data_IF_933884568710
#
_entry.id   IF_933884568710
#
_cell.length_a   1.000
_cell.length_b   1.000
_cell.length_c   1.000
_cell.angle_alpha   90.00
_cell.angle_beta   90.00
_cell.angle_gamma   90.00
#
_symmetry.space_group_name_H-M   'P 1'
#
loop_
_entity.id
_entity.type
_entity.pdbx_description
1 polymer ?
#
# COMPACT_ATOMS: atom_id res chain seq x y z
N UNK A 1 0.87 18.85 14.20
CA UNK A 1 1.56 18.30 13.09
C UNK A 1 3.36 17.83 13.88
N UNK A 2 3.14 16.97 14.86
CA UNK A 2 4.72 16.01 14.56
C UNK A 2 5.18 16.06 13.08
N UNK A 3 6.69 16.77 13.05
CA UNK A 3 7.65 16.22 11.93
C UNK A 3 7.34 14.74 11.42
N UNK A 4 6.95 14.84 9.98
CA UNK A 4 7.26 13.26 9.69
C UNK A 4 8.58 13.37 9.83
N UNK A 5 8.87 11.32 10.35
CA UNK A 5 10.05 11.38 10.47
C UNK A 5 10.50 10.74 9.24
N UNK A 6 12.06 10.57 9.03
CA UNK A 6 12.87 9.92 7.52
C UNK A 6 13.64 9.08 8.23
N UNK A 7 14.25 8.43 7.74
CA UNK A 7 15.04 7.37 7.25
C UNK A 7 16.61 8.52 7.27
N UNK A 8 17.77 8.05 7.43
CA UNK A 8 18.83 9.02 7.22
C UNK A 8 19.19 9.22 5.65
N UNK A 9 19.81 10.83 5.47
CA UNK A 9 19.79 10.78 4.27
C UNK A 9 20.52 9.84 3.65
N UNK A 10 21.47 9.20 3.89
CA UNK A 10 22.12 8.28 2.98
C UNK A 10 21.08 6.80 2.83
N UNK A 11 20.39 6.73 3.41
CA UNK A 11 19.16 5.39 2.53
C UNK A 11 18.52 5.78 0.86
N UNK A 12 18.55 7.23 1.41
CA UNK A 12 17.46 7.83 0.28
C UNK A 12 18.51 8.22 -0.81
N UNK A 13 19.72 8.32 -0.75
CA UNK A 13 20.95 8.43 -1.42
C UNK A 13 21.07 7.19 -2.55
N UNK A 14 20.80 6.27 -1.59
CA UNK A 14 21.46 4.75 -1.77
C UNK A 14 20.36 3.85 -2.79
N UNK A 15 19.29 4.39 -2.49
CA UNK A 15 18.11 4.61 -2.98
C UNK A 15 17.68 4.92 -4.76
N UNK A 16 18.49 6.12 -4.93
CA UNK A 16 18.59 7.25 -5.74
C UNK A 16 19.40 6.40 -6.48
N UNK A 17 20.74 5.91 -6.23
CA UNK A 17 22.02 5.47 -6.95
C UNK A 17 21.45 4.06 -7.62
N UNK A 18 20.52 3.48 -6.69
CA UNK A 18 20.43 2.20 -7.63
C UNK A 18 19.51 2.30 -8.30
N UNK A 19 18.54 3.39 -8.10
CA UNK A 19 17.63 3.43 -9.24
C UNK A 19 18.05 4.02 -10.68
N UNK A 20 19.15 4.64 -10.50
CA UNK A 20 20.25 4.99 -11.99
C UNK A 20 20.72 3.74 -12.17
N UNK A 21 21.48 3.06 -10.87
CA UNK A 21 21.87 1.49 -11.95
C UNK A 21 20.92 0.79 -12.58
N UNK A 22 19.78 0.73 -12.05
CA UNK A 22 18.60 0.16 -12.40
C UNK A 22 18.31 0.52 -14.33
N UNK A 23 18.05 1.82 -13.98
CA UNK A 23 17.87 2.58 -15.36
C UNK A 23 19.37 2.27 -16.45
N UNK A 24 20.14 1.99 -16.14
CA UNK A 24 21.50 1.83 -16.62
C UNK A 24 21.31 0.39 -17.05
N UNK A 25 21.17 -0.47 -16.38
CA UNK A 25 21.06 -2.05 -16.67
C UNK A 25 19.89 -2.49 -17.66
N UNK A 26 18.59 -1.96 -17.59
CA UNK A 26 17.23 -2.25 -18.44
C UNK A 26 17.29 -0.85 -19.56
N UNK A 27 17.77 -0.39 -19.72
CA UNK A 27 18.51 0.28 -20.93
C UNK A 27 17.07 1.61 -21.12
N UNK A 28 16.95 2.28 -19.57
CA UNK A 28 15.69 3.16 -19.92
C UNK A 28 16.75 4.64 -19.44
N UNK A 29 16.46 5.58 -19.98
CA UNK A 29 16.97 6.70 -20.29
C UNK A 29 16.87 7.91 -18.89
N UNK A 30 15.81 7.36 -18.46
CA UNK A 30 15.67 7.92 -16.60
C UNK A 30 14.01 7.68 -16.25
N UNK A 31 13.95 8.18 -14.96
CA UNK A 31 12.68 8.57 -14.44
C UNK A 31 12.25 9.61 -14.62
N UNK A 32 10.68 10.16 -14.45
CA UNK A 32 10.31 10.80 -13.94
C UNK A 32 8.64 10.43 -12.93
N UNK A 33 9.17 10.75 -11.65
CA UNK A 33 8.27 10.20 -10.32
C UNK A 33 7.53 11.43 -9.84
N UNK A 34 6.20 11.60 -9.89
CA UNK A 34 5.92 12.30 -9.48
C UNK A 34 5.49 12.52 -8.06
N UNK A 35 4.69 13.03 -7.65
CA UNK A 35 3.82 13.15 -5.97
C UNK A 35 3.61 11.97 -5.43
N UNK A 36 3.80 11.35 -4.49
CA UNK A 36 2.92 9.87 -3.76
C UNK A 36 4.26 8.95 -3.44
N UNK A 37 3.66 7.79 -3.27
CA UNK A 37 4.86 6.39 -2.33
C UNK A 37 6.23 6.56 -3.02
N UNK A 38 5.56 6.38 -4.37
CA UNK A 38 7.42 6.27 -4.71
C UNK A 38 8.35 7.83 -4.59
N UNK A 39 7.83 9.06 -4.33
CA UNK A 39 8.08 10.24 -3.87
C UNK A 39 9.21 9.94 -2.91
N UNK A 40 7.90 9.79 -1.89
CA UNK A 40 8.41 9.48 -0.52
C UNK A 40 9.47 8.53 -0.88
N UNK A 41 9.27 7.52 -1.25
CA UNK A 41 10.57 6.40 -1.08
C UNK A 41 11.85 6.98 -0.86
N UNK A 42 11.66 7.42 -2.51
CA UNK A 42 13.17 8.16 -3.15
C UNK A 42 13.72 9.61 -2.62
N UNK A 43 12.71 10.23 -1.78
CA UNK A 43 13.14 11.51 -1.03
C UNK A 43 12.50 11.89 0.77
N UNK A 44 11.93 10.84 1.09
CA UNK A 44 11.72 10.93 2.61
C UNK A 44 10.33 11.67 2.82
N UNK A 45 9.53 12.11 1.88
CA UNK A 45 8.86 13.54 1.86
C UNK A 45 7.57 13.17 0.94
N UNK A 46 6.54 13.47 1.26
CA UNK A 46 5.56 13.68 0.59
C UNK A 46 5.33 14.87 -0.35
N UNK A 47 4.67 15.30 -1.10
CA UNK A 47 4.56 16.66 -1.67
C UNK A 47 2.95 16.68 -2.74
N UNK A 48 2.20 17.71 -2.06
CA UNK A 48 1.39 18.39 -3.25
C UNK A 48 1.20 19.83 -3.78
N UNK A 49 1.74 19.72 -4.98
CA UNK A 49 1.81 21.24 -5.62
C UNK A 49 0.07 21.14 -6.26
N UNK A 50 -0.62 20.06 -6.09
CA UNK A 50 -1.98 20.57 -6.77
C UNK A 50 -1.50 20.32 -8.26
N UNK A 51 -2.44 21.66 -8.75
CA UNK A 51 -1.88 21.55 -10.97
C UNK A 51 -0.38 21.48 -11.08
N UNK A 52 0.27 22.15 -9.87
CA UNK A 52 1.56 22.58 -10.29
C UNK A 52 2.02 21.10 -10.80
N UNK A 53 3.28 21.40 -11.53
CA UNK A 53 4.12 20.21 -12.16
C UNK A 53 5.27 20.57 -11.36
N UNK A 54 5.59 19.23 -10.68
CA UNK A 54 6.60 18.79 -9.62
C UNK A 54 6.97 16.97 -9.78
N UNK A 55 7.95 17.22 -10.12
CA UNK A 55 8.46 15.78 -10.15
C UNK A 55 10.07 15.58 -9.77
N UNK A 56 10.15 14.58 -9.11
CA UNK A 56 11.87 14.50 -9.27
C UNK A 56 12.57 13.16 -10.46
N UNK A 57 13.13 13.82 -11.35
CA UNK A 57 14.03 13.05 -12.53
C UNK A 57 14.78 13.45 -12.40
N UNK A 58 15.40 11.29 -12.71
CA UNK A 58 16.30 10.48 -12.31
C UNK A 58 16.96 9.91 -13.81
N UNK A 59 18.15 11.01 -13.85
CA UNK A 59 18.92 10.41 -15.41
C UNK A 59 19.30 9.20 -14.89
N UNK A 60 19.59 8.20 -16.12
CA UNK A 60 20.34 6.97 -15.85
C UNK A 60 22.53 7.33 -15.59
N UNK A 61 22.69 8.85 -16.27
CA UNK A 61 23.55 9.31 -15.61
C UNK A 61 23.79 10.65 -15.21
N UNK A 62 24.69 10.59 -14.71
CA UNK A 62 24.59 12.58 -14.16
C UNK A 62 23.72 12.74 -12.81
N UNK A 63 23.49 13.53 -12.08
CA UNK A 63 22.98 14.24 -11.39
C UNK A 63 21.64 14.69 -11.22
N UNK A 64 20.77 13.66 -10.48
CA UNK A 64 19.12 14.29 -10.69
C UNK A 64 18.00 15.42 -10.21
N UNK A 65 17.38 15.61 -10.63
CA UNK A 65 16.87 16.96 -10.00
C UNK A 65 15.47 17.14 -10.01
N UNK A 66 15.00 17.64 -8.75
CA UNK A 66 14.17 17.94 -8.40
C UNK A 66 13.22 18.90 -8.97
N UNK A 67 12.20 19.15 -10.21
CA UNK A 67 11.73 20.14 -10.60
C UNK A 67 10.55 20.19 -9.64
N UNK A 68 10.05 21.59 -9.57
CA UNK A 68 8.93 22.22 -8.65
C UNK A 68 8.84 23.81 -8.56
N UNK A 69 8.11 23.88 -8.05
CA UNK A 69 7.22 25.45 -8.01
C UNK A 69 8.35 26.09 -7.04
N UNK A 70 8.80 27.58 -7.63
CA UNK A 70 9.46 28.46 -6.85
C UNK A 70 9.11 28.38 -5.02
N UNK A 71 7.90 28.97 -5.26
CA UNK A 71 6.99 29.03 -3.90
C UNK A 71 7.41 27.84 -2.76
N UNK A 72 7.69 26.64 -3.13
CA UNK A 72 8.18 25.10 -2.61
C UNK A 72 9.30 24.69 -2.18
N UNK A 73 10.11 25.44 -2.70
CA UNK A 73 11.57 25.40 -2.96
C UNK A 73 12.34 25.61 -1.67
N UNK A 74 12.16 26.23 -0.92
CA UNK A 74 12.66 26.83 0.37
C UNK A 74 12.14 25.78 1.36
N UNK A 75 11.20 25.00 1.34
CA UNK A 75 10.74 24.43 2.58
C UNK A 75 11.12 22.87 2.25
N UNK A 76 11.29 22.17 1.01
CA UNK A 76 11.95 21.24 0.93
C UNK A 76 13.62 20.89 1.60
N UNK A 77 14.44 22.22 0.86
CA UNK A 77 15.76 22.40 1.48
C UNK A 77 16.11 22.32 2.73
N UNK A 78 14.84 22.44 3.79
CA UNK A 78 15.24 22.52 5.00
C UNK A 78 15.54 20.71 5.31
N UNK A 79 14.21 19.89 4.71
CA UNK A 79 14.89 18.39 5.11
C UNK A 79 15.74 17.37 4.81
N UNK A 80 15.38 16.27 4.29
CA UNK A 80 16.29 15.26 4.22
C UNK A 80 16.62 15.60 2.92
N UNK A 81 15.65 15.71 1.86
CA UNK A 81 16.18 16.56 0.44
C UNK A 81 17.51 17.81 0.04
N UNK A 82 17.79 18.63 1.42
CA UNK A 82 18.88 19.19 0.99
C UNK A 82 20.10 18.35 1.32
N UNK A 83 19.88 17.50 2.10
CA UNK A 83 20.86 16.69 2.44
C UNK A 83 21.68 15.42 1.32
N UNK A 84 20.44 15.39 0.04
CA UNK A 84 21.15 14.61 -1.31
C UNK A 84 21.62 15.15 -2.18
N UNK A 85 22.53 14.44 -2.84
CA UNK A 85 23.09 14.93 -3.94
C UNK A 85 22.06 14.90 -5.24
N UNK A 86 20.97 15.91 -4.91
CA UNK A 86 20.08 16.32 -5.99
C UNK A 86 19.97 17.70 -6.52
N UNK A 87 19.63 18.11 -7.81
CA UNK A 87 19.46 19.78 -8.03
C UNK A 87 18.16 20.04 -7.70
N UNK A 88 17.73 20.81 -6.88
CA UNK A 88 16.56 21.88 -6.43
C UNK A 88 16.78 22.91 -8.12
N UNK A 89 15.43 22.24 -8.84
CA UNK A 89 15.15 23.64 -10.04
C UNK A 89 13.89 24.00 -9.78
N UNK A 90 13.95 25.25 -9.61
CA UNK A 90 12.48 25.77 -9.37
C UNK A 90 11.97 26.76 -10.74
N UNK A 91 10.79 26.66 -10.64
CA UNK A 91 10.43 27.49 -12.25
C UNK A 91 9.06 28.37 -11.14
N UNK A 92 8.74 29.55 -12.46
CA UNK A 92 7.68 30.51 -12.40
C UNK A 92 6.26 30.08 -12.77
N UNK A 93 5.32 30.24 -12.55
CA UNK A 93 4.06 30.47 -13.38
C UNK A 93 4.60 31.11 -14.88
N UNK A 94 3.98 30.75 -16.32
CA UNK A 94 4.51 30.71 -16.96
C UNK A 94 6.02 30.22 -18.36
N UNK A 95 6.27 29.70 -17.10
CA UNK A 95 7.69 28.82 -17.76
C UNK A 95 7.24 27.65 -17.84
N UNK A 96 8.37 26.60 -18.75
CA UNK A 96 7.59 25.25 -19.24
C UNK A 96 8.81 23.93 -18.42
N UNK A 97 7.86 23.81 -17.19
CA UNK A 97 8.26 22.86 -16.63
C UNK A 97 8.59 21.69 -17.29
N UNK A 98 8.29 21.39 -18.05
CA UNK A 98 8.16 20.04 -18.60
C UNK A 98 9.68 20.01 -18.96
N UNK A 99 10.46 21.19 -19.99
CA UNK A 99 10.74 21.27 -20.75
C UNK A 99 12.16 21.20 -19.42
N UNK A 100 12.48 22.30 -18.69
CA UNK A 100 13.28 22.22 -17.48
C UNK A 100 13.78 20.37 -17.17
N UNK A 101 12.16 19.52 -16.57
CA UNK A 101 12.50 18.23 -16.64
C UNK A 101 13.16 17.29 -17.70
N UNK A 102 12.85 17.76 -19.12
CA UNK A 102 13.15 16.86 -20.13
C UNK A 102 14.56 17.30 -20.33
N UNK A 103 15.04 18.41 -19.80
CA UNK A 103 16.66 18.96 -19.94
C UNK A 103 17.95 18.06 -18.82
N UNK A 104 17.15 17.41 -18.11
CA UNK A 104 17.97 17.24 -17.02
C UNK A 104 18.02 15.57 -17.37
N UNK A 105 17.12 14.87 -18.31
CA UNK A 105 17.02 13.50 -18.74
C UNK A 105 18.44 13.82 -20.37
N UNK A 106 18.06 15.04 -20.79
CA UNK A 106 19.05 14.71 -22.18
C UNK A 106 20.25 15.20 -21.90
N UNK A 107 20.83 15.94 -20.53
CA UNK A 107 22.55 16.53 -20.05
C UNK A 107 22.80 15.18 -20.31
N UNK A 108 22.40 14.16 -20.14
CA UNK A 108 23.45 12.19 -19.97
C UNK A 108 24.05 12.04 -21.78
N UNK A 109 23.74 12.86 -22.37
CA UNK A 109 24.07 12.72 -24.10
C UNK A 109 25.02 13.61 -23.89
N UNK A 110 25.86 12.87 -24.19
CA UNK A 110 27.74 14.44 -23.99
C UNK A 110 28.18 14.72 -25.74
N UNK A 111 26.83 14.60 -26.56
CA UNK A 111 26.81 14.13 -28.16
C UNK A 111 25.20 15.03 -28.29
N UNK A 112 24.85 16.02 -28.43
CA UNK A 112 23.46 16.10 -28.93
C UNK A 112 22.92 15.34 -29.92
N UNK A 113 23.06 14.40 -30.20
CA UNK A 113 22.10 13.46 -31.29
C UNK A 113 21.57 12.26 -30.63
N UNK A 114 21.49 12.35 -29.89
CA UNK A 114 21.03 11.00 -28.20
C UNK A 114 19.59 11.80 -27.61
N UNK A 115 18.63 10.74 -29.37
CA UNK A 115 17.23 10.75 -28.60
C UNK A 115 16.82 9.84 -27.74
N UNK A 116 15.93 10.32 -26.50
CA UNK A 116 15.81 9.91 -25.20
C UNK A 116 14.82 8.66 -26.09
N UNK A 117 14.72 7.59 -25.71
CA UNK A 117 14.45 6.17 -26.29
C UNK A 117 13.70 5.86 -25.02
N UNK A 118 13.11 6.06 -23.94
CA UNK A 118 12.69 4.98 -23.16
C UNK A 118 12.83 5.88 -21.46
N UNK A 119 11.77 6.19 -20.93
CA UNK A 119 11.30 6.66 -19.98
C UNK A 119 10.20 5.97 -18.95
N UNK A 120 11.37 5.86 -17.78
CA UNK A 120 10.28 5.38 -16.38
C UNK A 120 9.44 6.48 -16.13
N UNK A 121 8.07 6.27 -15.87
CA UNK A 121 7.24 6.98 -15.19
C UNK A 121 6.42 6.70 -14.04
N UNK A 122 6.64 7.44 -13.02
CA UNK A 122 5.65 7.17 -11.46
C UNK A 122 4.14 6.78 -12.11
N UNK A 123 3.48 6.06 -10.95
CA UNK A 123 2.03 5.89 -11.42
C UNK A 123 1.33 6.89 -11.16
N UNK A 124 1.34 7.85 -9.92
CA UNK A 124 1.00 8.82 -9.66
C UNK A 124 0.92 10.16 -10.42
N UNK A 125 2.02 10.44 -12.01
CA UNK A 125 2.10 11.43 -12.47
C UNK A 125 0.55 11.54 -13.16
N UNK A 126 -0.22 12.59 -13.26
CA UNK A 126 -1.68 12.90 -13.72
C UNK A 126 -1.41 12.84 -15.16
N UNK A 127 -2.19 12.86 -15.75
CA UNK A 127 -2.51 12.27 -17.43
C UNK A 127 -2.51 13.66 -17.69
N UNK A 128 -2.58 14.47 -17.49
CA UNK A 128 -2.36 16.48 -18.07
C UNK A 128 -1.19 16.58 -18.01
N UNK A 129 -0.15 16.02 -16.95
CA UNK A 129 1.10 16.21 -17.44
C UNK A 129 2.22 15.20 -18.06
N UNK A 130 0.98 14.30 -17.53
CA UNK A 130 2.05 12.68 -19.25
C UNK A 130 1.85 13.28 -20.54
N UNK A 131 0.37 13.72 -20.55
CA UNK A 131 0.33 14.42 -21.77
C UNK A 131 1.45 15.15 -22.65
N UNK A 132 1.36 16.59 -21.82
CA UNK A 132 2.46 17.35 -21.52
C UNK A 132 3.82 17.16 -22.39
N UNK A 133 4.29 15.95 -21.22
CA UNK A 133 5.48 15.68 -21.68
C UNK A 133 5.86 14.69 -22.78
N UNK A 134 4.68 13.86 -23.25
CA UNK A 134 4.63 13.10 -24.17
C UNK A 134 4.35 13.43 -25.37
N UNK A 135 3.98 15.30 -25.67
CA UNK A 135 3.77 15.65 -26.57
C UNK A 135 5.12 16.42 -26.74
N UNK A 136 6.38 16.53 -26.09
CA UNK A 136 7.72 17.14 -26.06
C UNK A 136 8.76 15.70 -26.34
N UNK A 137 8.10 14.45 -26.10
CA UNK A 137 8.76 13.18 -26.68
C UNK A 137 7.72 12.44 -27.07
N UNK A 138 7.15 12.23 -28.29
CA UNK A 138 6.04 11.57 -28.76
C UNK A 138 6.60 9.90 -29.80
N UNK A 139 7.81 9.94 -29.48
CA UNK A 139 8.54 8.96 -30.32
C UNK A 139 9.13 7.89 -28.98
N UNK A 140 9.21 8.42 -27.96
CA UNK A 140 9.77 7.50 -26.72
C UNK A 140 8.46 6.53 -26.32
N UNK A 141 9.27 5.55 -25.64
CA UNK A 141 8.60 4.38 -25.23
C UNK A 141 8.32 4.63 -24.10
N UNK A 142 7.10 4.21 -23.02
CA UNK A 142 7.17 5.10 -21.99
C UNK A 142 6.85 3.29 -21.08
N UNK A 143 7.50 3.30 -19.71
CA UNK A 143 6.97 2.31 -18.84
C UNK A 143 6.92 2.78 -17.21
N UNK A 144 6.11 1.66 -16.84
CA UNK A 144 6.00 2.06 -15.58
C UNK A 144 7.07 2.12 -14.95
N UNK A 145 7.68 3.10 -14.10
CA UNK A 145 8.35 3.03 -12.79
C UNK A 145 8.97 2.22 -11.59
N UNK A 146 7.27 1.37 -11.48
CA UNK A 146 6.95 0.89 -10.50
C UNK A 146 7.12 -1.06 -10.48
N UNK A 147 7.06 -0.96 -12.37
CA UNK A 147 6.99 -2.42 -12.92
C UNK A 147 8.85 -2.40 -12.71
N UNK A 148 9.73 -1.63 -13.29
CA UNK A 148 10.77 -0.98 -13.80
C UNK A 148 11.75 -1.05 -12.45
N UNK A 149 11.09 -0.71 -11.31
CA UNK A 149 12.08 -0.32 -10.21
C UNK A 149 11.67 -1.44 -8.69
N UNK A 150 11.00 -2.75 -9.46
CA UNK A 150 10.18 -4.01 -8.60
C UNK A 150 11.01 -3.92 -7.43
N UNK A 151 12.48 -4.18 -7.85
CA UNK A 151 13.49 -4.33 -6.74
C UNK A 151 13.66 -3.31 -5.51
N UNK A 152 12.85 -2.26 -5.61
CA UNK A 152 13.40 -1.01 -4.59
C UNK A 152 11.85 -1.03 -3.95
N UNK A 153 10.46 -0.69 -5.28
CA UNK A 153 9.36 -0.28 -4.19
C UNK A 153 8.27 -1.90 -3.56
N UNK A 154 8.61 -2.97 -4.14
CA UNK A 154 7.93 -4.09 -3.99
C UNK A 154 9.12 -4.97 -3.03
N UNK A 155 10.02 -5.08 -3.10
CA UNK A 155 10.85 -5.54 -2.12
C UNK A 155 11.66 -4.52 -1.04
N UNK A 156 10.46 -5.01 0.64
CA UNK A 156 11.12 -3.95 1.30
C UNK A 156 12.49 -4.65 1.78
N UNK A 157 13.44 -3.43 2.17
CA UNK A 157 14.66 -3.90 2.91
C UNK A 157 13.74 -3.40 4.33
N UNK A 158 15.12 -4.33 5.60
CA UNK A 158 15.33 -4.86 7.06
C UNK A 158 14.20 -3.54 7.39
N UNK A 159 14.86 -2.30 7.19
CA UNK A 159 14.66 -1.29 8.20
C UNK A 159 12.85 -0.70 7.73
N UNK A 160 12.63 -1.23 6.29
CA UNK A 160 11.30 -0.77 6.11
C UNK A 160 10.23 -1.98 6.88
N UNK A 161 10.50 -2.91 6.75
CA UNK A 161 9.88 -4.27 6.99
C UNK A 161 9.74 -3.62 8.79
N UNK A 162 10.77 -3.45 9.70
CA UNK A 162 10.85 -3.10 10.98
C UNK A 162 9.56 -1.90 11.08
N UNK A 163 9.28 -0.87 10.14
CA UNK A 163 8.76 0.03 10.06
C UNK A 163 6.62 -0.61 10.24
N UNK A 164 6.86 -1.55 9.01
CA UNK A 164 5.39 -2.66 8.76
C UNK A 164 5.26 -3.11 10.15
N UNK A 165 6.61 -3.77 10.92
CA UNK A 165 5.97 -4.76 11.84
C UNK A 165 5.86 -3.76 12.90
N UNK A 166 5.98 -2.45 13.13
CA UNK A 166 5.67 -1.72 14.26
C UNK A 166 4.16 -0.71 13.91
N UNK A 167 3.80 -0.71 12.51
CA UNK A 167 2.46 -0.62 12.00
C UNK A 167 1.52 -1.70 12.32
N UNK A 168 1.92 -3.08 12.19
CA UNK A 168 0.86 -3.94 12.25
C UNK A 168 0.89 -4.44 13.78
N UNK A 169 1.82 -3.99 14.69
CA UNK A 169 1.67 -4.14 16.74
C UNK A 169 0.74 -3.16 16.82
N UNK A 170 0.50 -1.93 16.47
CA UNK A 170 0.10 -0.85 16.31
C UNK A 170 -1.23 -0.85 16.55
N UNK A 171 -1.82 -1.46 15.14
CA UNK A 171 -2.80 -1.83 14.87
C UNK A 171 -3.87 -3.35 15.54
N UNK A 172 -2.96 -4.22 15.75
CA UNK A 172 -3.49 -5.86 16.55
C UNK A 172 -3.25 -4.90 18.32
N UNK A 173 -2.79 -3.77 18.65
CA UNK A 173 -3.38 -2.82 20.14
C UNK A 173 -5.03 -2.59 19.81
N UNK A 174 -4.90 -1.96 18.90
CA UNK A 174 -6.09 -1.86 19.00
C UNK A 174 -7.38 -2.50 18.93
N UNK A 175 -6.86 -3.96 17.96
CA UNK A 175 -7.67 -5.16 17.82
C UNK A 175 -8.04 -6.07 19.25
N UNK A 176 -7.50 -5.46 19.87
CA UNK A 176 -6.82 -6.27 21.35
C UNK A 176 -7.97 -5.87 22.25
N UNK A 177 -8.86 -4.01 22.01
CA UNK A 177 -9.76 -3.46 22.39
C UNK A 177 -11.07 -3.89 21.72
N UNK A 178 -10.98 -3.92 20.68
CA UNK A 178 -12.64 -4.18 19.94
C UNK A 178 -13.32 -5.14 20.41
N UNK A 179 -13.24 -5.98 21.03
CA UNK A 179 -14.46 -6.90 22.00
C UNK A 179 -14.90 -6.37 22.84
N UNK A 180 -14.34 -5.40 23.70
CA UNK A 180 -15.10 -4.59 24.50
C UNK A 180 -15.73 -3.19 24.01
N UNK A 181 -15.75 -3.00 23.15
CA UNK A 181 -16.53 -2.02 22.26
C UNK A 181 -17.87 -2.63 21.67
N UNK A 182 -17.82 -3.69 21.20
CA UNK A 182 -19.26 -4.42 20.71
C UNK A 182 -20.20 -4.65 21.38
N UNK A 183 -20.80 -3.60 21.86
CA UNK A 183 -21.93 -4.38 23.15
C UNK A 183 -23.21 -3.55 22.26
N UNK A 184 -24.19 -5.00 22.50
CA UNK A 184 -25.86 -4.92 21.92
C UNK A 184 -25.99 -3.45 22.54
N UNK A 185 -26.96 -2.38 21.34
CA UNK A 185 -27.45 -1.59 22.16
C UNK A 185 -26.92 -0.03 21.49
N UNK A 186 -25.40 -0.21 21.03
CA UNK A 186 -24.31 0.62 20.31
C UNK A 186 -24.50 0.35 19.41
N UNK A 187 -24.43 1.45 18.28
CA UNK A 187 -24.29 1.99 16.95
C UNK A 187 -22.74 1.53 16.10
N UNK A 188 -23.01 1.23 14.93
CA UNK A 188 -21.81 0.92 14.48
C UNK A 188 -20.37 1.84 14.56
N UNK A 189 -21.41 3.30 13.88
CA UNK A 189 -20.97 4.67 14.19
C UNK A 189 -20.22 4.92 15.73
N UNK A 190 -20.70 4.87 16.90
CA UNK A 190 -20.03 4.25 18.18
C UNK A 190 -18.79 3.93 18.32
N UNK A 191 -19.13 2.72 17.83
CA UNK A 191 -17.76 1.52 17.61
C UNK A 191 -16.56 2.73 16.88
N UNK A 192 -17.33 2.92 15.67
CA UNK A 192 -15.98 3.82 14.85
C UNK A 192 -15.49 4.61 15.15
N UNK A 193 -16.05 5.50 16.33
CA UNK A 193 -15.97 6.49 16.90
C UNK A 193 -14.72 6.69 18.07
N UNK A 194 -14.94 5.47 18.70
CA UNK A 194 -14.22 5.06 19.40
C UNK A 194 -12.43 4.26 19.32
N UNK A 195 -12.96 3.43 17.58
CA UNK A 195 -11.79 3.18 16.95
C UNK A 195 -10.67 4.05 16.20
N UNK A 196 -11.45 5.19 15.79
CA UNK A 196 -11.16 6.45 15.54
C UNK A 196 -10.15 7.37 16.39
N UNK A 197 -10.74 7.02 17.33
CA UNK A 197 -9.84 8.05 19.30
C UNK A 197 -8.53 6.72 19.10
N UNK A 198 -8.54 5.37 19.55
CA UNK A 198 -7.70 4.34 19.35
C UNK A 198 -6.64 4.46 18.19
N UNK A 199 -6.78 4.83 17.31
CA UNK A 199 -5.96 4.45 16.20
C UNK A 199 -5.40 5.77 16.35
N UNK A 200 -5.74 6.90 16.77
CA UNK A 200 -5.31 8.49 16.80
C UNK A 200 -3.87 8.10 18.10
N UNK A 201 -4.05 7.26 19.28
CA UNK A 201 -2.87 6.82 20.27
C UNK A 201 -1.97 6.01 19.71
N UNK A 202 -2.30 4.96 18.16
CA UNK A 202 -1.17 4.14 18.11
C UNK A 202 -0.56 4.63 16.20
N UNK A 203 -1.15 5.46 15.61
CA UNK A 203 -0.62 6.15 13.96
C UNK A 203 -0.89 7.60 14.43
N UNK A 204 -0.01 8.00 13.13
CA UNK A 204 0.22 9.33 13.26
C UNK A 204 -1.19 9.61 11.77
N UNK A 205 -1.79 9.12 11.47
CA UNK A 205 -3.02 9.02 10.32
C UNK A 205 -3.99 7.97 10.55
N UNK A 206 -5.12 8.01 10.48
CA UNK A 206 -6.00 6.89 10.31
C UNK A 206 -6.40 6.79 8.77
N UNK A 207 -5.88 5.71 8.02
CA UNK A 207 -6.46 5.29 6.85
C UNK A 207 -7.82 5.01 6.61
N UNK A 208 -8.27 4.16 7.76
CA UNK A 208 -9.56 3.67 7.37
C UNK A 208 -10.21 2.72 8.37
N UNK A 209 -11.63 2.93 8.92
CA UNK A 209 -12.22 2.53 9.87
C UNK A 209 -13.57 2.31 9.10
N UNK A 210 -13.29 0.45 9.09
CA UNK A 210 -14.46 -0.52 8.87
C UNK A 210 -15.40 -1.02 9.64
N UNK A 211 -16.66 -0.91 9.94
CA UNK A 211 -17.34 -1.75 11.29
C UNK A 211 -18.43 -1.80 10.62
N UNK A 212 -18.55 -2.87 9.93
CA UNK A 212 -19.78 -3.81 9.21
C UNK A 212 -20.62 -4.70 9.90
N UNK A 213 -21.94 -4.90 10.40
CA UNK A 213 -22.27 -5.67 11.40
C UNK A 213 -23.62 -6.18 10.78
N UNK A 214 -23.75 -7.73 11.06
CA UNK A 214 -24.65 -8.48 10.20
C UNK A 214 -24.98 -8.00 8.69
N UNK A 215 -25.84 -7.48 8.17
CA UNK A 215 -26.00 -7.38 6.64
C UNK A 215 -25.06 -6.45 6.04
N UNK A 216 -24.39 -5.42 6.87
CA UNK A 216 -23.83 -4.93 6.16
C UNK A 216 -22.03 -5.24 5.97
N UNK A 217 -21.69 -6.17 7.03
CA UNK A 217 -20.38 -6.79 6.71
C UNK A 217 -20.14 -7.52 5.56
N UNK A 218 -21.62 -7.83 4.49
CA UNK A 218 -21.88 -8.46 3.71
C UNK A 218 -21.22 -7.52 2.40
N UNK A 219 -21.30 -5.90 2.86
CA UNK A 219 -20.44 -5.22 1.79
C UNK A 219 -19.28 -5.19 2.26
N UNK A 220 -18.06 -5.32 1.44
CA UNK A 220 -16.60 -5.34 1.51
C UNK A 220 -16.39 -3.91 1.66
N UNK A 221 -16.91 -2.67 1.05
CA UNK A 221 -16.60 -1.20 1.10
C UNK A 221 -17.42 -0.57 1.64
N UNK A 222 -18.39 -1.25 2.93
CA UNK A 222 -19.20 -0.82 3.91
C UNK A 222 -18.20 0.43 4.59
N UNK A 223 -18.58 1.05 5.36
CA UNK A 223 -17.59 1.82 6.66
C UNK A 223 -18.36 1.80 7.62
N UNK A 224 -18.98 2.44 8.18
CA UNK A 224 -20.10 2.37 9.45
C UNK A 224 -21.32 3.08 9.40
N UNK A 225 -22.31 2.61 9.87
CA UNK A 225 -23.35 3.34 9.86
C UNK A 225 -24.35 3.78 11.06
N UNK A 226 -25.73 4.21 11.33
CA UNK A 226 -26.58 3.72 12.74
C UNK A 226 -27.19 2.46 12.99
N UNK A 227 -26.56 1.77 12.48
CA UNK A 227 -27.47 0.27 12.29
C UNK A 227 -26.54 0.47 13.99
N UNK A 228 -28.12 -0.69 14.95
CA UNK A 228 -27.69 -1.04 16.04
C UNK A 228 -27.10 -2.42 16.02
N UNK A 229 -25.96 -2.22 17.03
CA UNK A 229 -25.89 -3.83 17.57
C UNK A 229 -26.92 -4.62 18.37
N UNK A 230 -26.61 -5.80 17.68
CA UNK A 230 -27.99 -7.40 18.33
C UNK A 230 -26.74 -8.11 18.87
N UNK A 231 -27.32 -8.36 20.10
CA UNK A 231 -26.44 -10.15 20.21
C UNK A 231 -26.67 -11.00 19.59
N UNK A 232 -25.33 -11.44 18.87
CA UNK A 232 -25.25 -12.59 18.31
C UNK A 232 -24.97 -12.09 16.73
N UNK A 233 -25.03 -10.60 16.31
CA UNK A 233 -24.39 -9.98 14.88
C UNK A 233 -23.07 -10.67 15.14
N UNK A 234 -22.62 -10.88 13.55
CA UNK A 234 -21.28 -10.81 13.22
C UNK A 234 -21.11 -9.58 12.77
N UNK A 235 -20.09 -8.63 13.32
CA UNK A 235 -19.16 -7.93 12.96
C UNK A 235 -17.92 -7.74 12.53
N UNK A 236 -17.66 -7.78 11.10
CA UNK A 236 -16.22 -7.06 10.55
C UNK A 236 -15.73 -5.92 10.87
N UNK A 237 -14.62 -6.45 11.18
CA UNK A 237 -13.92 -4.74 11.66
C UNK A 237 -12.21 -4.69 11.09
N UNK A 238 -12.21 -3.24 9.99
CA UNK A 238 -11.28 -3.48 9.04
C UNK A 238 -10.19 -2.33 9.53
N UNK A 239 -9.15 -2.25 9.87
CA UNK A 239 -8.86 -0.67 10.56
C UNK A 239 -7.57 -0.66 10.48
N UNK A 240 -6.91 0.77 9.67
CA UNK A 240 -5.45 0.76 9.34
C UNK A 240 -5.51 2.02 9.75
N UNK A 241 -4.09 2.37 9.55
CA UNK A 241 -3.36 3.76 9.54
C UNK A 241 -1.97 3.35 9.72
N UNK A 242 -1.84 4.91 9.47
CA UNK A 242 -0.29 5.15 8.98
C UNK A 242 0.43 5.66 9.59
N UNK A 243 2.27 5.23 10.48
CA UNK A 243 3.09 5.35 11.38
C UNK A 243 3.92 6.96 10.88
N UNK A 244 4.43 7.39 11.73
CA UNK A 244 5.19 9.03 11.46
C UNK A 244 6.27 8.38 10.40
N UNK A 245 7.08 7.06 10.00
CA UNK A 245 7.50 7.01 9.31
C UNK A 245 6.60 7.14 7.74
N UNK A 246 5.75 6.99 7.16
CA UNK A 246 4.34 7.19 6.29
C UNK A 246 4.54 5.09 5.96
N UNK A 247 4.97 4.81 6.67
CA UNK A 247 4.05 3.26 6.37
C UNK A 247 2.61 2.39 6.93
N UNK A 248 2.09 1.90 6.64
CA UNK A 248 0.51 1.71 6.69
C UNK A 248 0.90 0.40 7.74
N UNK A 249 -0.56 0.31 8.28
CA UNK A 249 -1.02 -1.17 8.76
C UNK A 249 -2.47 -1.46 8.05
N UNK A 250 -2.88 -2.76 7.85
CA UNK A 250 -3.94 -3.28 7.70
C UNK A 250 -4.44 -4.28 8.37
N UNK A 251 -5.66 -4.83 8.56
CA UNK A 251 -6.15 -5.27 9.42
C UNK A 251 -7.50 -6.09 9.65
N UNK A 252 -7.80 -7.08 9.20
CA UNK A 252 -9.16 -7.07 9.54
C UNK A 252 -9.64 -8.01 10.66
N UNK A 253 -10.62 -8.28 11.27
CA UNK A 253 -10.95 -8.95 12.29
C UNK A 253 -12.31 -9.32 12.11
N UNK A 254 -13.10 -10.77 12.68
CA UNK A 254 -14.63 -10.48 12.92
C UNK A 254 -14.73 -10.89 13.56
N UNK A 255 -16.03 -10.59 14.53
CA UNK A 255 -16.43 -10.88 16.10
C UNK A 255 -18.11 -11.12 15.91
N UNK A 256 -18.49 -11.37 17.23
CA UNK A 256 -19.44 -11.50 17.52
C UNK A 256 -20.28 -10.88 18.75
N UNK A 257 -20.53 -10.09 18.59
CA UNK A 257 -21.67 -9.96 19.83
C UNK A 257 -21.80 -9.95 21.00
N UNK A 258 -21.42 -9.76 22.05
CA UNK A 258 -22.06 -10.58 23.04
C UNK A 258 -21.11 -12.23 23.15
N UNK A 259 -19.71 -12.34 22.28
CA UNK A 259 -19.24 -13.49 22.42
C UNK A 259 -19.54 -14.49 21.20
N UNK A 260 -18.30 -15.38 20.48
CA UNK A 260 -18.63 -16.27 19.85
C UNK A 260 -19.94 -17.70 20.45
N UNK A 261 -19.71 -17.71 21.30
CA UNK A 261 -21.41 -18.61 21.96
C UNK A 261 -22.56 -18.56 21.51
N UNK A 262 -22.88 -17.41 20.88
CA UNK A 262 -24.29 -16.18 20.86
C UNK A 262 -24.13 -16.62 19.58
N UNK A 263 -23.14 -16.82 18.89
CA UNK A 263 -23.64 -17.28 17.25
C UNK A 263 -24.31 -18.57 16.46
N UNK A 264 -24.98 -18.23 15.34
CA UNK A 264 -25.47 -19.61 15.00
C UNK A 264 -24.29 -20.49 14.25
N UNK A 265 -24.78 -21.64 15.01
CA UNK A 265 -23.63 -22.85 14.05
C UNK A 265 -23.54 -22.40 12.66
N UNK A 266 -24.22 -22.63 11.58
CA UNK A 266 -24.19 -22.34 10.04
C UNK A 266 -22.95 -21.54 9.98
N UNK A 267 -23.24 -20.06 10.91
CA UNK A 267 -22.50 -18.90 10.31
C UNK A 267 -20.54 -19.60 10.58
N UNK A 268 -20.80 -20.34 12.24
CA UNK A 268 -19.66 -20.69 13.04
C UNK A 268 -18.99 -21.64 11.65
N UNK A 269 -19.46 -22.45 11.16
CA UNK A 269 -19.34 -23.32 10.16
C UNK A 269 -18.86 -22.77 8.82
N UNK A 270 -19.72 -21.49 8.20
CA UNK A 270 -19.42 -20.95 6.94
C UNK A 270 -17.83 -20.08 7.56
N UNK A 271 -17.41 -19.65 9.12
CA UNK A 271 -16.38 -18.82 9.21
C UNK A 271 -15.16 -19.69 9.53
N UNK A 272 -15.57 -20.91 9.74
CA UNK A 272 -14.49 -22.11 9.68
C UNK A 272 -14.23 -22.15 8.72
N UNK A 273 -14.61 -22.40 7.39
CA UNK A 273 -14.14 -22.44 6.13
C UNK A 273 -13.41 -21.18 5.57
N UNK A 274 -13.75 -20.35 6.02
CA UNK A 274 -12.82 -18.96 5.88
C UNK A 274 -11.64 -19.31 6.61
N UNK A 275 -11.65 -19.00 7.48
CA UNK A 275 -10.59 -19.60 8.48
C UNK A 275 -9.60 -20.90 7.63
N UNK A 276 -10.06 -21.95 7.44
CA UNK A 276 -9.15 -22.88 6.53
C UNK A 276 -8.63 -22.15 5.33
N UNK A 277 -9.10 -21.31 4.44
CA UNK A 277 -8.92 -20.92 3.08
C UNK A 277 -7.60 -19.55 3.33
N UNK A 278 -7.71 -19.12 4.55
CA UNK A 278 -6.63 -17.52 4.96
C UNK A 278 -5.42 -18.62 5.31
N UNK A 279 -5.22 -19.66 6.22
CA UNK A 279 -4.54 -20.61 6.98
C UNK A 279 -3.72 -21.17 5.44
N UNK A 280 -4.86 -21.70 4.57
CA UNK A 280 -4.11 -22.34 3.37
C UNK A 280 -3.01 -21.44 2.30
N UNK A 281 -3.57 -20.13 2.27
CA UNK A 281 -2.86 -19.17 1.32
C UNK A 281 -2.01 -18.75 1.99
N UNK A 282 -2.17 -18.29 3.43
CA UNK A 282 -0.53 -18.28 5.02
C UNK A 282 0.58 -19.30 4.42
N UNK A 283 0.18 -20.52 4.38
CA UNK A 283 0.79 -21.87 4.23
C UNK A 283 1.61 -21.79 2.57
N UNK A 284 1.10 -21.00 1.61
CA UNK A 284 1.34 -21.06 0.20
C UNK A 284 2.59 -19.91 0.12
N UNK A 285 2.67 -19.27 1.16
CA UNK A 285 3.64 -17.76 0.68
C UNK A 285 4.55 -18.69 0.86
N UNK A 286 5.84 -18.62 -0.12
CA UNK A 286 7.12 -18.82 -0.62
C UNK A 286 7.71 -18.08 -1.49
N UNK A 287 9.10 -18.08 -1.53
CA UNK A 287 9.81 -17.62 -2.16
C UNK A 287 9.78 -18.26 -3.41
N UNK A 288 9.49 -18.29 -4.75
CA UNK A 288 9.73 -18.42 -5.89
C UNK A 288 7.88 -19.08 -6.30
N UNK A 289 6.94 -18.97 -5.50
CA UNK A 289 5.62 -19.08 -5.91
C UNK A 289 4.81 -18.04 -6.33
N UNK A 290 4.09 -18.01 -7.50
CA UNK A 290 3.42 -17.10 -7.62
C UNK A 290 1.97 -16.36 -7.16
N UNK A 291 1.93 -15.34 -7.16
CA UNK A 291 0.75 -14.44 -6.76
C UNK A 291 -0.43 -15.20 -6.78
N UNK A 292 -0.36 -15.78 -7.89
CA UNK A 292 -2.11 -16.31 -8.52
C UNK A 292 -2.28 -17.63 -7.78
N UNK A 293 -0.65 -18.49 -7.43
CA UNK A 293 -0.90 -19.69 -6.55
C UNK A 293 -1.34 -19.10 -5.11
N UNK A 294 -1.19 -18.47 -4.69
CA UNK A 294 -1.47 -18.31 -3.15
C UNK A 294 -3.08 -17.87 -3.40
N UNK A 295 -3.15 -16.82 -3.82
CA UNK A 295 -5.05 -16.51 -4.59
C UNK A 295 -5.58 -17.55 -5.06
N UNK A 296 -4.95 -18.82 -5.41
CA UNK A 296 -5.90 -20.41 -5.99
C UNK A 296 -5.80 -21.08 -4.70
N UNK A 297 -4.79 -20.86 -3.52
CA UNK A 297 -4.53 -21.83 -2.65
C UNK A 297 -6.42 -21.35 -1.89
N UNK A 298 -6.52 -20.09 -1.13
CA UNK A 298 -8.00 -19.96 -0.47
C UNK A 298 -9.43 -19.61 -1.77
N UNK A 299 -8.98 -19.68 -2.60
CA UNK A 299 -10.25 -19.59 -3.45
C UNK A 299 -10.34 -21.13 -4.28
N UNK A 300 -9.60 -22.19 -3.58
CA UNK A 300 -10.61 -23.26 -3.77
C UNK A 300 -11.23 -24.31 -2.57
N UNK A 301 -10.44 -23.71 -1.76
CA UNK A 301 -11.11 -24.08 0.12
C UNK A 301 -12.52 -23.58 -0.50
N UNK A 302 -12.83 -22.37 -0.82
CA UNK A 302 -14.00 -21.69 -0.49
C UNK A 302 -14.95 -21.76 -1.92
N UNK A 303 -14.18 -22.31 -3.04
CA UNK A 303 -15.40 -23.03 -4.09
C UNK A 303 -15.86 -24.72 -3.37
N UNK A 304 -14.73 -25.23 -2.97
CA UNK A 304 -14.98 -26.66 -2.35
C UNK A 304 -16.11 -26.76 -1.96
N UNK A 305 -16.33 -25.54 -0.67
CA UNK A 305 -17.23 -26.18 0.23
C UNK A 305 -18.58 -24.57 -0.51
N UNK A 306 -18.62 -24.79 -1.58
CA UNK A 306 -19.60 -24.20 -2.56
C UNK A 306 -19.93 -22.87 -2.08
N UNK A 307 -19.03 -21.85 -2.05
CA UNK A 307 -18.81 -20.37 -1.61
C UNK A 307 -18.22 -19.68 -3.04
N UNK A 308 -18.11 -20.20 -3.70
CA UNK A 308 -17.20 -19.39 -4.68
C UNK A 308 -17.65 -18.27 -5.18
N UNK A 309 -18.89 -17.62 -5.15
CA UNK A 309 -19.55 -16.71 -5.67
C UNK A 309 -19.74 -15.86 -4.42
N UNK A 310 -19.23 -15.65 -3.00
CA UNK A 310 -19.11 -15.20 -1.88
C UNK A 310 -18.00 -14.59 -1.86
N UNK A 311 -16.69 -14.92 -2.25
CA UNK A 311 -15.92 -14.77 -2.22
C UNK A 311 -15.27 -13.90 -3.89
N UNK A 312 -15.37 -12.56 -3.66
CA UNK A 312 -16.07 -11.09 -4.77
C UNK A 312 -14.35 -10.24 -5.19
N UNK A 313 -13.66 -10.89 -4.48
CA UNK A 313 -12.49 -10.14 -4.56
C UNK A 313 -11.09 -10.92 -4.51
N UNK A 314 -10.26 -10.30 -5.02
CA UNK A 314 -8.48 -10.49 -4.33
C UNK A 314 -8.14 -11.20 -3.03
N UNK A 315 -7.16 -12.27 -2.86
CA UNK A 315 -6.99 -12.74 -1.89
C UNK A 315 -5.80 -11.50 -1.27
N UNK A 316 -5.53 -10.57 -1.84
CA UNK A 316 -4.36 -9.04 -1.28
C UNK A 316 -4.14 -8.83 -1.70
N UNK A 317 -3.26 -7.49 -1.39
CA UNK A 317 -2.41 -6.68 -1.95
C UNK A 317 -1.27 -6.35 -1.55
N UNK A 318 -0.23 -5.70 -1.91
CA UNK A 318 1.09 -5.72 -1.40
C UNK A 318 0.90 -4.28 -0.63
N UNK A 319 1.52 -3.85 0.24
CA UNK A 319 1.42 -2.90 1.22
C UNK A 319 2.90 -2.15 1.61
N UNK A 320 2.64 -0.66 1.95
CA UNK A 320 4.69 -0.15 1.71
C UNK A 320 3.98 1.08 2.78
N UNK A 321 4.66 2.00 1.98
CA UNK A 321 4.03 3.77 1.98
C UNK A 321 2.98 3.69 0.89
N UNK A 322 2.14 2.97 0.15
CA UNK A 322 0.88 3.04 0.19
C UNK A 322 -0.24 2.09 0.64
N UNK A 323 -1.14 1.91 1.41
CA UNK A 323 -2.15 0.58 1.64
C UNK A 323 -2.32 -0.28 0.65
N UNK A 324 -2.47 -0.06 -0.85
CA UNK A 324 -2.43 -0.40 -1.69
C UNK A 324 -1.35 -0.73 -2.90
N UNK A 325 -0.47 -1.50 -3.13
CA UNK A 325 0.68 -1.19 -3.95
C UNK A 325 0.79 -3.14 -4.55
N UNK A 326 1.99 -2.76 -5.14
CA UNK A 326 2.26 -4.17 -5.68
C UNK A 326 2.99 -5.37 -4.37
N UNK A 327 2.80 -6.43 -4.35
CA UNK A 327 1.96 -7.70 -5.30
C UNK A 327 0.87 -7.57 -5.04
N UNK A 328 -0.18 -7.39 -6.23
CA UNK A 328 -1.43 -8.45 -6.09
C UNK A 328 -1.31 -9.53 -5.77
N UNK A 329 -2.32 -10.08 -5.28
CA UNK A 329 -2.79 -11.75 -4.57
C UNK A 329 -3.93 -11.88 -5.44
N UNK A 330 -4.12 -11.85 -6.60
CA UNK A 330 -5.06 -12.47 -7.22
C UNK A 330 -4.61 -13.19 -8.69
N UNK A 331 -6.28 -13.83 -9.20
CA UNK A 331 -6.50 -14.63 -9.84
C UNK A 331 -5.49 -14.28 -11.42
N UNK A 332 -4.80 -14.69 -11.85
CA UNK A 332 -4.02 -14.86 -13.31
C UNK A 332 -2.60 -13.87 -13.10
N UNK A 333 -2.40 -13.33 -11.82
CA UNK A 333 -1.04 -12.74 -11.47
C UNK A 333 -0.06 -13.67 -11.51
N UNK A 334 0.71 -13.80 -12.62
CA UNK A 334 1.67 -14.53 -12.42
C UNK A 334 3.80 -14.27 -12.22
N UNK A 335 2.85 -12.84 -11.51
CA UNK A 335 4.70 -12.32 -10.33
C UNK A 335 4.95 -13.30 -9.50
N UNK A 336 6.05 -13.61 -9.48
CA UNK A 336 6.73 -14.57 -8.66
C UNK A 336 7.32 -13.82 -7.71
N UNK A 337 7.02 -14.52 -6.55
CA UNK A 337 7.75 -13.68 -5.23
C UNK A 337 8.69 -14.18 -4.71
N UNK A 338 8.91 -13.03 -3.97
CA UNK A 338 10.84 -12.49 -3.33
C UNK A 338 10.68 -12.46 -1.87
N UNK A 339 11.45 -12.74 -1.69
CA UNK A 339 12.36 -12.09 -0.12
C UNK A 339 11.70 -10.54 -0.43
N UNK A 340 11.39 -10.06 1.23
CA UNK A 340 11.29 -8.72 1.70
C UNK A 340 9.94 -8.19 0.71
N UNK A 341 9.38 -9.21 -0.20
CA UNK A 341 7.84 -9.01 -0.29
C UNK A 341 6.89 -8.49 0.87
N UNK A 342 6.25 -7.52 0.85
CA UNK A 342 5.25 -7.63 2.12
C UNK A 342 3.64 -7.05 1.34
N UNK A 343 2.55 -8.09 1.45
CA UNK A 343 1.11 -7.94 1.14
C UNK A 343 0.36 -8.43 2.08
N UNK A 344 -1.13 -8.27 1.88
CA UNK A 344 -2.68 -8.68 3.20
C UNK A 344 -2.55 -10.15 2.48
N UNK A 345 -3.19 -10.83 3.35
CA UNK A 345 -3.41 -12.52 2.79
C UNK A 345 -4.98 -12.16 3.82
N UNK A 346 -5.97 -11.71 2.79
CA UNK A 346 -7.45 -11.33 3.13
C UNK A 346 -8.73 -11.89 2.68
N UNK A 347 -9.00 -13.34 2.65
CA UNK A 347 -9.60 -14.00 1.75
C UNK A 347 -11.19 -13.48 2.94
N UNK A 348 -12.17 -13.44 2.13
CA UNK A 348 -13.21 -12.98 2.68
C UNK A 348 -14.75 -13.53 1.63
N UNK A 349 -15.65 -14.12 2.81
CA UNK A 349 -16.90 -14.67 2.63
C UNK A 349 -18.12 -13.58 2.38
N UNK A 350 -18.87 -12.69 2.01
CA UNK A 350 -19.81 -12.26 1.82
C UNK A 350 -21.28 -12.88 1.50
N UNK A 351 -22.03 -12.67 2.18
CA UNK A 351 -23.63 -13.36 1.88
C UNK A 351 -24.42 -12.42 2.13
N UNK A 352 -24.93 -11.72 0.97
CA UNK A 352 -25.88 -10.40 0.53
C UNK A 352 -27.28 -10.44 1.52
N UNK A 353 -27.34 -9.68 2.78
CA UNK A 353 -28.38 -9.43 3.60
C UNK A 353 -28.28 -10.61 4.44
N UNK A 354 -27.18 -11.15 4.78
CA UNK A 354 -27.14 -11.78 5.93
C UNK A 354 -25.83 -11.27 6.87
N UNK A 355 -24.61 -11.92 6.22
CA UNK A 355 -22.96 -11.46 7.40
C UNK A 355 -22.20 -11.40 6.18
N UNK A 356 -20.75 -10.76 6.65
CA UNK A 356 -19.95 -11.21 5.80
C UNK A 356 -18.60 -11.95 6.73
N UNK A 357 -17.79 -12.44 6.58
CA UNK A 357 -16.23 -11.96 7.16
C UNK A 357 -15.16 -12.56 6.47
N UNK A 358 -14.04 -11.65 7.26
CA UNK A 358 -12.57 -11.70 6.96
C UNK A 358 -11.90 -11.71 7.74
N UNK A 359 -10.63 -12.40 7.01
CA UNK A 359 -9.41 -12.35 8.12
C UNK A 359 -8.76 -11.98 7.39
N UNK A 360 -7.58 -11.26 7.55
CA UNK A 360 -6.60 -10.48 7.48
C UNK A 360 -5.31 -10.58 8.26
N UNK A 361 -4.11 -10.94 7.03
CA UNK A 361 -2.88 -10.49 8.12
C UNK A 361 -1.66 -9.85 7.09
N UNK A 362 -1.35 -8.91 7.28
CA UNK A 362 -0.27 -8.21 6.54
C UNK A 362 0.97 -9.61 6.99
N UNK A 363 1.48 -9.59 5.80
CA UNK A 363 2.65 -11.04 5.93
C UNK A 363 4.13 -10.01 4.63
N UNK A 364 5.43 -11.10 5.34
CA UNK A 364 6.33 -10.76 4.57
C UNK A 364 7.11 -11.86 3.89
N UNK A 365 7.40 -11.73 2.93
CA UNK A 365 8.19 -12.99 2.52
C UNK A 365 9.63 -13.27 2.73
N UNK A 366 9.77 -14.53 3.91
CA UNK A 366 11.40 -14.67 4.02
C UNK A 366 11.83 -15.62 2.84
N UNK A 367 13.22 -16.13 3.27
CA UNK A 367 14.02 -16.79 2.54
C UNK A 367 13.39 -18.36 2.44
N UNK A 368 12.39 -18.38 3.21
CA UNK A 368 12.32 -19.94 3.48
C UNK A 368 10.60 -20.15 3.07
N UNK A 369 9.88 -18.99 3.14
CA UNK A 369 8.45 -18.80 4.05
C UNK A 369 7.94 -17.82 3.68
N UNK A 370 7.21 -17.32 5.02
CA UNK A 370 6.77 -16.21 5.41
C UNK A 370 6.62 -15.90 6.62
N UNK A 371 7.06 -14.55 7.55
CA UNK A 371 6.76 -14.13 8.44
C UNK A 371 5.28 -13.39 8.65
N UNK A 372 4.11 -13.38 9.73
CA UNK A 372 2.95 -12.87 9.55
C UNK A 372 3.23 -11.76 10.88
N UNK A 373 3.21 -10.58 10.42
CA UNK A 373 3.45 -9.25 11.35
C UNK A 373 2.29 -9.17 12.36
N UNK A 374 0.91 -9.70 11.83
CA UNK A 374 -0.26 -9.59 12.94
C UNK A 374 -0.26 -10.73 13.58
N UNK A 375 -0.76 -10.42 14.80
CA UNK A 375 -0.77 -11.52 15.65
C UNK A 375 -2.70 -11.40 16.62
N UNK A 376 -3.07 -11.23 16.03
CA UNK A 376 -4.50 -10.99 16.35
C UNK A 376 -5.17 -12.52 16.39
N UNK A 377 -6.05 -13.24 17.34
CA UNK A 377 -6.43 -14.24 17.49
C UNK A 377 -7.11 -14.19 15.82
N UNK A 378 -7.09 -15.38 14.77
CA UNK A 378 -8.09 -15.58 13.77
C UNK A 378 -9.58 -16.26 13.91
N UNK A 379 -9.20 -16.76 14.91
CA UNK A 379 -10.82 -17.68 15.14
C UNK A 379 -12.14 -16.11 15.30
N UNK A 380 -13.42 -16.48 15.47
CA UNK A 380 -14.08 -15.84 15.80
C UNK A 380 -14.33 -15.81 17.20
N UNK A 381 -14.33 -14.57 17.39
CA UNK A 381 -14.03 -13.86 19.05
C UNK A 381 -15.33 -13.21 19.42
#
# INVERSE_FOLDING_TARGET
MTEQKCFPAHVYQERLNKAQEICRHKHVDGLIISSGSQFAYLLGTYMHTHERFCALIIPASGQPALILPDVDKAELAKGVVGALDIKLTGWQDGENAYALALSVLAAQHDSGDGELRRIGVGPDLTADHFLKIRTHLPHAEYVLATTLLAELFVQKDEEEIAQLRRAAQAIDAVHAQVPALLVAGRTEAEVAAQLHELIACEHEHIDFVIVGSAENGANPHHDYSQRVLATGDVVVVDIGGTTDFGYHSDCTRTYVVGGSETVDAEVARRYAILQKAQAAALAAVAPGVSAHSIDQAARDIIAEAGFADNFIHRTGHGIGLSVHEEPYIIAGNELILQPGMCFSVEPGIYFPGEFGARIEDIVVVTETGCETLNNQPRGLQ
#
